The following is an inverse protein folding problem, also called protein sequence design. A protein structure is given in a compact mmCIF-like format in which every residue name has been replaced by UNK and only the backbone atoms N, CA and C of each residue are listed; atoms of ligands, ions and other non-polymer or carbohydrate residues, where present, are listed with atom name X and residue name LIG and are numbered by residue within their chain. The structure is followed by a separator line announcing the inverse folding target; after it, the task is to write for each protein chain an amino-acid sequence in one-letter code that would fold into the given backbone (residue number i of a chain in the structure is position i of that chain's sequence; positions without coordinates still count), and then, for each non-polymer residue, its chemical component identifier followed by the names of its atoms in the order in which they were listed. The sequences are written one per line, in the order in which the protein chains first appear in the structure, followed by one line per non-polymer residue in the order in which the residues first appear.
data_IF_226357775060
#
_entry.id   IF_226357775060
#
_cell.length_a   1.000
_cell.length_b   1.000
_cell.length_c   1.000
_cell.angle_alpha   90.00
_cell.angle_beta   90.00
_cell.angle_gamma   90.00
#
_symmetry.space_group_name_H-M   'P 1'
#
loop_
_entity.id
_entity.type
_entity.pdbx_description
1 polymer ?
#
# COMPACT_ATOMS: atom_id res chain seq x y z
N UNK A 1 30.82 -27.69 20.14
CA UNK A 1 29.03 -27.39 20.58
C UNK A 1 28.91 -26.02 20.21
N UNK A 2 30.17 -25.06 20.91
CA UNK A 2 29.59 -23.45 20.37
C UNK A 2 29.73 -23.33 19.07
N UNK A 3 30.80 -23.46 17.92
CA UNK A 3 30.79 -23.41 15.91
C UNK A 3 29.46 -23.57 15.94
N UNK A 4 29.07 -24.74 16.48
CA UNK A 4 27.06 -24.85 15.60
C UNK A 4 26.40 -23.90 15.88
N UNK A 5 25.99 -23.28 17.24
CA UNK A 5 25.22 -22.52 17.96
C UNK A 5 25.68 -20.90 17.20
N UNK A 6 26.94 -20.26 17.11
CA UNK A 6 27.34 -19.43 16.17
C UNK A 6 26.80 -19.61 14.68
N UNK A 7 27.17 -20.66 13.99
CA UNK A 7 26.53 -20.92 12.45
C UNK A 7 25.00 -20.51 12.53
N UNK A 8 24.43 -21.53 13.39
CA UNK A 8 23.16 -21.38 14.04
C UNK A 8 22.43 -19.57 13.98
N UNK A 9 22.69 -19.08 14.55
CA UNK A 9 22.53 -17.76 15.09
C UNK A 9 22.62 -16.61 14.05
N UNK A 10 23.95 -17.17 13.19
CA UNK A 10 24.43 -16.05 11.95
C UNK A 10 23.08 -16.56 10.88
N UNK A 11 22.58 -18.13 10.61
CA UNK A 11 21.99 -17.82 9.85
C UNK A 11 20.31 -17.21 10.15
N UNK A 12 20.02 -17.31 11.34
CA UNK A 12 18.77 -16.82 11.74
C UNK A 12 18.22 -15.54 11.52
N UNK A 13 20.02 -14.67 11.90
CA UNK A 13 20.11 -13.43 11.46
C UNK A 13 20.14 -12.76 9.92
N UNK A 14 20.54 -13.32 9.14
CA UNK A 14 20.36 -13.61 7.85
C UNK A 14 18.93 -13.53 7.22
N UNK A 15 18.27 -14.44 7.78
CA UNK A 15 16.53 -14.49 7.68
C UNK A 15 16.17 -13.75 7.86
N UNK A 16 16.15 -12.87 9.65
CA UNK A 16 15.87 -12.08 10.29
C UNK A 16 15.73 -10.47 9.36
N UNK A 17 17.33 -10.53 8.66
CA UNK A 17 17.41 -9.02 8.19
C UNK A 17 16.70 -9.17 6.81
N UNK A 18 16.84 -10.25 5.65
CA UNK A 18 15.86 -10.26 4.89
C UNK A 18 14.24 -10.19 5.02
N UNK A 19 13.79 -10.65 5.88
CA UNK A 19 12.09 -10.73 6.52
C UNK A 19 11.70 -8.99 6.84
N UNK A 20 12.40 -8.19 7.12
CA UNK A 20 12.42 -7.41 7.66
C UNK A 20 12.39 -6.49 6.62
N UNK A 21 13.50 -6.40 5.71
CA UNK A 21 13.86 -5.46 4.37
C UNK A 21 12.49 -5.82 3.36
N UNK A 22 12.25 -6.86 3.17
CA UNK A 22 10.92 -7.70 2.10
C UNK A 22 9.34 -6.83 3.01
N UNK A 23 9.32 -6.66 4.47
CA UNK A 23 8.17 -6.14 5.01
C UNK A 23 8.39 -4.80 4.44
N UNK A 24 9.73 -3.74 4.92
CA UNK A 24 9.95 -2.48 4.72
C UNK A 24 9.46 -2.44 3.23
N UNK A 25 9.99 -3.24 1.61
CA UNK A 25 9.58 -2.75 1.38
C UNK A 25 8.15 -3.35 0.59
N UNK A 26 7.81 -4.07 0.80
CA UNK A 26 5.79 -4.32 1.11
C UNK A 26 5.04 -2.93 1.64
N UNK A 27 5.41 -2.46 2.95
CA UNK A 27 4.97 -1.46 3.16
C UNK A 27 4.91 -0.43 2.15
N UNK A 28 5.96 -0.33 1.78
CA UNK A 28 6.64 1.06 1.03
C UNK A 28 5.51 1.08 -0.52
N UNK A 29 5.15 -0.27 -0.84
CA UNK A 29 4.31 -0.31 -2.28
C UNK A 29 2.86 -0.24 -1.73
N UNK A 30 2.71 -0.56 -1.17
CA UNK A 30 1.24 -0.08 -0.07
C UNK A 30 0.83 1.24 -0.23
N UNK A 31 2.41 2.19 0.33
CA UNK A 31 2.16 3.08 0.75
C UNK A 31 2.02 4.14 -1.28
N UNK A 32 2.82 3.74 -1.98
CA UNK A 32 2.71 4.61 -3.15
C UNK A 32 1.34 3.68 -4.02
N UNK A 33 0.52 2.63 -3.79
CA UNK A 33 -0.22 2.37 -4.56
C UNK A 33 -1.88 3.07 -3.79
N UNK A 34 -1.48 3.58 -2.55
CA UNK A 34 -2.93 3.71 -2.46
C UNK A 34 -2.59 5.56 -2.21
N UNK A 35 -1.26 6.25 -2.89
CA UNK A 35 -0.73 7.60 -3.40
C UNK A 35 -1.48 7.64 -4.90
N UNK A 36 -1.52 6.30 -5.56
CA UNK A 36 -2.02 6.72 -7.15
C UNK A 36 -3.70 6.24 -6.92
N UNK A 37 -3.97 5.59 -5.88
CA UNK A 37 -5.32 5.81 -6.10
C UNK A 37 -6.31 7.15 -5.55
N UNK A 38 -5.35 7.86 -4.35
CA UNK A 38 -5.87 8.37 -3.98
C UNK A 38 -5.63 9.78 -5.15
N UNK A 39 -4.90 9.74 -6.31
CA UNK A 39 -4.51 10.75 -7.04
C UNK A 39 -5.11 10.66 -8.19
N UNK A 40 -5.70 9.30 -8.22
CA UNK A 40 -6.69 9.28 -9.41
C UNK A 40 -5.47 9.01 -10.84
N UNK A 41 -4.43 8.08 -10.49
CA UNK A 41 -3.19 8.20 -11.28
C UNK A 41 -3.28 6.54 -11.65
N UNK A 42 -2.80 6.27 -13.25
CA UNK A 42 -2.88 5.18 -13.96
C UNK A 42 -1.99 4.20 -13.03
N UNK A 43 -2.29 3.33 -12.50
CA UNK A 43 -1.23 2.16 -11.70
C UNK A 43 -0.29 1.93 -13.23
N UNK A 44 0.10 1.46 -13.84
CA UNK A 44 1.78 2.25 -14.78
C UNK A 44 2.56 2.90 -14.26
N UNK A 45 1.81 4.04 -13.80
CA UNK A 45 3.20 5.55 -13.48
C UNK A 45 3.92 4.35 -11.89
N UNK A 46 3.30 3.35 -11.61
CA UNK A 46 4.51 2.78 -10.40
C UNK A 46 5.42 2.35 -10.83
N UNK A 47 5.73 1.90 -12.17
CA UNK A 47 6.76 1.50 -12.70
C UNK A 47 8.07 3.05 -13.09
N UNK A 48 6.98 4.03 -13.64
CA UNK A 48 7.53 5.54 -13.44
C UNK A 48 8.21 6.12 -12.23
N UNK A 49 7.10 5.82 -11.31
CA UNK A 49 7.81 6.60 -9.84
C UNK A 49 9.35 5.85 -9.59
N UNK A 50 9.23 4.46 -9.49
CA UNK A 50 10.20 3.21 -9.56
C UNK A 50 11.28 3.85 -10.04
N UNK A 51 11.47 3.96 -11.08
CA UNK A 51 12.55 4.88 -12.31
C UNK A 51 13.01 6.12 -11.75
N UNK A 52 11.76 6.96 -11.79
CA UNK A 52 12.59 8.47 -10.74
C UNK A 52 13.25 8.14 -9.95
N UNK A 53 12.99 7.27 -8.92
CA UNK A 53 13.88 7.12 -7.48
C UNK A 53 15.15 6.20 -7.87
N UNK A 54 15.30 5.83 -8.68
CA UNK A 54 16.61 4.83 -9.04
C UNK A 54 17.47 5.89 -9.70
N UNK A 55 16.62 6.79 -10.82
CA UNK A 55 17.71 8.45 -11.04
C UNK A 55 18.07 9.17 -10.03
N UNK A 56 17.33 8.86 -9.03
CA UNK A 56 17.64 10.49 -7.86
C UNK A 56 18.95 9.57 -6.80
N UNK A 57 18.80 8.05 -6.94
CA UNK A 57 19.68 7.49 -6.20
C UNK A 57 21.11 7.13 -7.04
N UNK A 58 20.97 7.15 -7.75
CA UNK A 58 22.15 7.06 -8.64
C UNK A 58 22.90 8.71 -8.58
N UNK A 59 22.03 9.48 -8.81
CA UNK A 59 22.69 10.95 -8.53
C UNK A 59 23.01 11.51 -7.87
N UNK A 60 21.90 11.19 -6.36
CA UNK A 60 22.32 11.89 -5.48
C UNK A 60 22.86 11.37 -4.25
N UNK A 61 23.44 9.68 -4.46
CA UNK A 61 23.91 9.71 -3.95
C UNK A 61 25.71 9.00 -4.57
N UNK A 62 25.82 9.08 -5.36
CA UNK A 62 26.87 8.58 -6.08
C UNK A 62 28.22 7.68 -5.35
N UNK A 63 28.80 9.13 -4.62
CA UNK A 63 29.38 9.06 -3.77
C UNK A 63 29.44 8.46 -2.80
N UNK A 64 27.96 8.09 -2.07
CA UNK A 64 28.08 7.67 -0.78
C UNK A 64 27.76 6.57 -0.73
N UNK A 65 28.54 6.12 0.66
CA UNK A 65 28.74 4.75 0.67
C UNK A 65 27.69 3.92 1.11
N UNK A 66 26.17 4.42 1.20
CA UNK A 66 24.99 3.57 0.80
C UNK A 66 24.48 3.96 -0.18
N UNK A 67 25.20 4.06 -1.20
CA UNK A 67 24.41 3.59 -2.17
C UNK A 67 23.87 2.83 -2.95
N UNK A 68 24.58 1.55 -2.59
CA UNK A 68 24.14 0.38 -2.96
C UNK A 68 22.81 -0.38 -2.27
N UNK A 69 23.20 -0.40 -1.13
CA UNK A 69 21.87 -0.42 -0.04
C UNK A 69 20.50 0.30 -0.59
N UNK A 70 20.88 1.53 -0.92
CA UNK A 70 19.69 2.24 -1.29
C UNK A 70 19.02 1.96 -2.66
N UNK A 71 19.61 1.62 -3.55
CA UNK A 71 19.59 1.00 -4.90
C UNK A 71 18.60 -0.27 -4.47
N UNK A 72 19.54 -0.80 -3.87
CA UNK A 72 18.83 -2.31 -3.70
C UNK A 72 17.76 -2.38 -2.92
N UNK A 73 17.53 -1.46 -1.90
CA UNK A 73 16.16 -1.10 -1.19
C UNK A 73 15.14 -0.80 -2.28
N UNK A 74 15.44 -0.16 -3.23
CA UNK A 74 14.25 0.56 -4.05
C UNK A 74 13.86 -0.42 -4.83
N UNK A 75 14.79 -1.26 -5.50
CA UNK A 75 14.26 -2.32 -6.43
C UNK A 75 13.83 -3.81 -5.94
N UNK A 76 13.64 -3.67 -4.50
CA UNK A 76 13.44 -4.56 -4.03
C UNK A 76 11.49 -4.02 -3.46
N UNK A 77 11.27 -2.71 -3.95
CA UNK A 77 9.89 -2.55 -4.02
C UNK A 77 9.17 -2.83 -4.96
N UNK A 78 8.08 -3.60 -4.74
CA UNK A 78 7.22 -4.23 -6.20
C UNK A 78 6.56 -3.32 -6.16
N UNK A 79 6.10 -2.55 -7.66
CA UNK A 79 5.51 -1.42 -8.11
C UNK A 79 5.34 -1.44 -9.68
N UNK A 80 4.88 -2.57 -10.39
CA UNK A 80 4.12 -3.08 -11.30
C UNK A 80 3.04 -2.80 -11.23
N UNK A 81 2.19 -2.40 -12.40
CA UNK A 81 0.83 -1.98 -12.45
C UNK A 81 -0.09 -3.18 -11.35
N UNK A 82 0.29 -4.61 -12.25
CA UNK A 82 -0.49 -5.91 -11.29
C UNK A 82 -0.45 -5.93 -10.32
N UNK A 83 0.81 -5.56 -9.58
CA UNK A 83 1.08 -5.33 -7.71
C UNK A 83 0.12 -4.32 -6.90
N UNK A 84 0.53 -2.92 -7.96
CA UNK A 84 -0.27 -1.96 -7.30
C UNK A 84 -1.84 -1.63 -7.74
N UNK A 85 -2.49 -2.65 -8.27
CA UNK A 85 -3.76 -2.95 -8.09
C UNK A 85 -3.96 -3.66 -7.39
N UNK A 86 -3.18 -5.01 -6.85
CA UNK A 86 -3.46 -5.65 -5.80
C UNK A 86 -3.54 -5.52 -4.49
N UNK A 87 -2.64 -4.34 -3.98
CA UNK A 87 -2.40 -3.87 -3.26
C UNK A 87 -3.90 -2.74 -2.83
N UNK A 88 -4.25 -2.24 -3.86
CA UNK A 88 -5.74 -1.67 -3.75
C UNK A 88 -6.14 -2.20 -3.15
N UNK A 89 -6.87 -3.33 -4.56
CA UNK A 89 -7.70 -4.61 -4.17
C UNK A 89 -7.41 -4.68 -2.39
N UNK A 90 -6.76 -4.96 -2.39
CA UNK A 90 -6.37 -5.77 -0.78
C UNK A 90 -6.81 -4.57 0.40
N UNK A 91 -6.42 -3.46 0.06
CA UNK A 91 -7.23 -2.42 0.98
C UNK A 91 -8.45 -1.81 1.03
N UNK A 92 -8.70 -1.94 0.23
CA UNK A 92 -10.45 -2.20 -0.34
C UNK A 92 -11.26 -3.20 0.63
N UNK A 93 -10.68 -4.44 0.58
CA UNK A 93 -11.49 -5.32 1.16
C UNK A 93 -10.96 -5.43 2.28
N UNK A 94 -9.74 -5.15 3.26
CA UNK A 94 -9.69 -4.21 4.39
C UNK A 94 -10.58 -2.89 4.98
N UNK A 95 -11.16 -2.08 4.33
CA UNK A 95 -11.99 -0.95 4.45
C UNK A 95 -13.58 -1.71 4.73
N UNK A 96 -13.43 -2.78 3.97
CA UNK A 96 -15.03 -3.38 3.84
C UNK A 96 -15.14 -4.00 4.53
N UNK A 97 -13.96 -4.84 5.37
CA UNK A 97 -14.16 -5.83 6.43
C UNK A 97 -14.31 -5.31 8.04
N UNK A 98 -13.70 -4.01 7.70
CA UNK A 98 -13.79 -3.15 9.09
C UNK A 98 -15.56 -2.07 8.84
N UNK A 99 -15.59 -1.88 7.97
CA UNK A 99 -16.83 -1.71 7.54
C UNK A 99 -18.05 -2.39 7.99
N UNK A 100 -18.04 -3.43 7.41
CA UNK A 100 -18.73 -4.72 7.91
C UNK A 100 -19.02 -4.98 9.16
N UNK A 101 -17.70 -5.09 10.20
CA UNK A 101 -17.59 -5.01 11.90
C UNK A 101 -18.42 -4.15 12.32
N UNK A 102 -17.86 -2.51 11.99
CA UNK A 102 -18.29 -1.97 12.93
C UNK A 102 -20.26 -1.64 12.44
N UNK A 103 -20.81 -1.57 11.15
CA UNK A 103 -21.87 -1.91 11.15
C UNK A 103 -22.91 -3.31 12.11
N UNK A 104 -22.02 -4.03 11.96
CA UNK A 104 -22.62 -5.30 13.04
C UNK A 104 -22.69 -4.78 14.40
N UNK A 105 -22.00 -3.46 14.57
CA UNK A 105 -21.73 -3.85 16.24
C UNK A 105 -22.67 -2.37 16.46
N UNK A 106 -22.73 -1.93 15.35
CA UNK A 106 -23.28 -0.53 15.88
C UNK A 106 -25.30 -0.83 15.99
N UNK A 107 -25.84 -0.09 17.04
CA UNK A 107 -26.90 0.04 17.09
C UNK A 107 -27.81 0.19 16.43
N UNK A 108 -27.56 1.33 15.64
CA UNK A 108 -27.84 2.20 14.74
C UNK A 108 -27.29 2.60 13.76
N UNK A 109 -27.69 2.44 12.56
CA UNK A 109 -27.26 3.28 11.30
C UNK A 109 -28.53 3.22 9.92
N UNK A 110 -27.97 4.35 9.66
CA UNK A 110 -28.71 5.57 8.29
C UNK A 110 -28.38 5.20 6.84
N UNK A 111 -28.79 4.49 6.23
CA UNK A 111 -28.30 4.73 4.28
C UNK A 111 -29.14 5.57 3.44
N UNK A 112 -28.29 6.20 2.82
CA UNK A 112 -28.58 7.57 2.06
C UNK A 112 -28.38 6.72 0.79
N UNK A 113 -29.17 6.74 -0.32
CA UNK A 113 -28.52 6.05 -1.88
C UNK A 113 -29.25 7.46 -2.73
N UNK A 114 -27.90 7.88 -3.23
CA UNK A 114 -28.15 8.79 -4.38
C UNK A 114 -28.09 8.45 -5.73
N UNK A 115 -28.92 8.59 -6.42
CA UNK A 115 -29.07 8.27 -8.10
C UNK A 115 -28.46 9.59 -9.35
N UNK A 116 -27.92 9.53 -9.57
CA UNK A 116 -27.37 10.41 -11.01
C UNK A 116 -27.20 9.56 -12.36
N UNK A 117 -27.62 10.86 -13.62
CA UNK A 117 -26.95 10.37 -14.93
C UNK A 117 -25.91 10.70 -15.32
N UNK A 118 -24.61 10.15 -16.19
CA UNK A 118 -23.57 10.73 -16.53
C UNK A 118 -23.84 11.39 -17.77
N UNK A 119 -22.90 12.05 -18.50
CA UNK A 119 -23.37 12.89 -19.60
C UNK A 119 -23.28 12.31 -20.90
N UNK A 120 -23.63 10.40 -20.43
CA UNK A 120 -23.62 9.40 -21.35
C UNK A 120 -25.12 8.90 -21.22
N UNK A 121 -26.09 9.20 -20.23
CA UNK A 121 -27.40 8.72 -19.85
C UNK A 121 -27.15 7.55 -19.02
N UNK A 122 -25.66 7.27 -18.74
CA UNK A 122 -25.77 5.95 -17.36
C UNK A 122 -26.29 6.83 -16.18
N UNK A 123 -27.06 5.73 -15.72
CA UNK A 123 -27.04 5.72 -14.25
C UNK A 123 -26.24 5.35 -13.28
N UNK A 124 -25.76 6.37 -12.44
CA UNK A 124 -24.18 6.24 -11.31
C UNK A 124 -25.10 6.00 -9.99
N UNK A 125 -24.88 5.07 -8.51
CA UNK A 125 -25.71 4.63 -8.08
C UNK A 125 -24.62 4.96 -6.46
N UNK A 126 -24.93 5.88 -5.96
CA UNK A 126 -24.05 6.27 -4.97
C UNK A 126 -24.72 5.56 -3.40
N UNK A 127 -24.27 5.13 -2.59
CA UNK A 127 -24.50 4.46 -1.09
C UNK A 127 -23.60 5.20 -0.02
N UNK A 128 -24.21 5.77 0.75
CA UNK A 128 -23.98 6.07 2.12
C UNK A 128 -23.96 5.49 2.95
N UNK A 129 -23.04 4.69 3.84
CA UNK A 129 -23.24 4.57 5.39
C UNK A 129 -23.34 5.43 6.26
N UNK A 130 -24.31 5.68 7.21
CA UNK A 130 -23.74 6.35 8.46
C UNK A 130 -24.39 5.56 9.48
N UNK A 131 -23.13 5.22 10.28
CA UNK A 131 -22.89 4.10 11.61
C UNK A 131 -22.58 5.37 12.93
N UNK A 132 -22.54 5.29 14.17
CA UNK A 132 -22.45 5.98 14.99
C UNK A 132 -20.95 5.06 15.63
N UNK A 133 -20.10 5.24 14.95
CA UNK A 133 -19.07 4.56 15.68
C UNK A 133 -17.84 6.04 15.70
N UNK A 134 -17.38 5.89 16.55
CA UNK A 134 -16.32 7.59 17.28
C UNK A 134 -15.67 8.32 16.05
N UNK A 135 -16.00 9.31 15.36
CA UNK A 135 -16.08 9.95 13.59
C UNK A 135 -14.81 10.18 13.36
N UNK A 136 -14.92 8.48 12.49
CA UNK A 136 -13.69 9.02 11.22
C UNK A 136 -14.17 9.29 9.79
N UNK A 137 -13.74 11.04 9.86
CA UNK A 137 -14.18 11.20 8.52
C UNK A 137 -13.27 11.18 7.35
N UNK A 138 -13.55 10.41 6.39
CA UNK A 138 -12.94 10.26 5.09
C UNK A 138 -13.47 11.60 4.20
N UNK A 139 -12.47 12.88 4.35
CA UNK A 139 -12.21 13.28 3.47
C UNK A 139 -12.36 13.24 2.05
N UNK A 140 -13.23 13.11 0.97
CA UNK A 140 -12.45 12.70 -0.47
C UNK A 140 -12.06 13.94 -1.09
#
# INVERSE_FOLDING_TARGET
MSELKLKLIKQQNLFARSISQSTKATTASFKIAHLLAKKIKPFVEGEIIKEAMLLHAETLFDDHKSKNEIVTAINGIQLSARTVTRRIEMMATDIESQLNTDIQKSVFFSLQVDESTDVSDTSQLCIYYYYKDGFRRFDC
#
